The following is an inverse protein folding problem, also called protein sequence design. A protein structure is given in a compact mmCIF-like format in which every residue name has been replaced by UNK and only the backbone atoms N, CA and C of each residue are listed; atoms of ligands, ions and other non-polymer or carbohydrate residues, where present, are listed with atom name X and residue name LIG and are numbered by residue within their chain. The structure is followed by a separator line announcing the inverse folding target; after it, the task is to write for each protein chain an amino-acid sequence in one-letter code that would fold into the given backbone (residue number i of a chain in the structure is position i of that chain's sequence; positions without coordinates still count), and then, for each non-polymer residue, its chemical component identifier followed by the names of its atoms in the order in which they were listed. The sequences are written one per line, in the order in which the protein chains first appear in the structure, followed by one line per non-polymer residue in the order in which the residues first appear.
data_IF_390284285426
#
_entry.id   IF_390284285426
#
_cell.length_a   1.000
_cell.length_b   1.000
_cell.length_c   1.000
_cell.angle_alpha   90.00
_cell.angle_beta   90.00
_cell.angle_gamma   90.00
#
_symmetry.space_group_name_H-M   'P 1'
#
loop_
_entity.id
_entity.type
_entity.pdbx_description
1 polymer ?
#
# COMPACT_ATOMS: atom_id res chain seq x y z
N UNK A 1 -7.30 -7.95 -11.10
CA UNK A 1 -7.33 -7.98 -12.84
C UNK A 1 -8.12 -6.59 -12.59
N UNK A 2 -8.97 -6.30 -12.06
CA UNK A 2 -9.86 -4.45 -12.67
C UNK A 2 -9.04 -3.75 -12.99
N UNK A 3 -7.93 -3.42 -11.87
CA UNK A 3 -6.84 -2.12 -11.92
C UNK A 3 -5.86 -2.69 -13.22
N UNK A 4 -5.95 -3.58 -13.78
CA UNK A 4 -4.59 -3.46 -14.64
C UNK A 4 -5.30 -3.44 -16.22
N UNK A 5 -6.75 -4.17 -15.77
CA UNK A 5 -7.26 -3.44 -17.37
C UNK A 5 -7.91 -2.30 -17.65
N UNK A 6 -8.00 -1.62 -16.63
CA UNK A 6 -8.36 0.04 -16.78
C UNK A 6 -6.86 1.25 -17.46
N UNK A 7 -5.71 0.04 -17.28
CA UNK A 7 -4.61 1.08 -17.50
C UNK A 7 -4.40 0.28 -19.41
N UNK A 8 -5.27 -0.08 -19.74
CA UNK A 8 -4.77 -0.36 -21.67
C UNK A 8 -3.43 -1.57 -21.31
N UNK A 9 -3.05 -2.11 -20.68
CA UNK A 9 -2.01 -3.08 -20.60
C UNK A 9 -2.66 -4.26 -20.43
N UNK A 10 -2.20 -5.19 -21.47
CA UNK A 10 -2.66 -6.61 -21.55
C UNK A 10 -1.71 -7.36 -20.93
N UNK A 11 -1.93 -7.44 -19.78
CA UNK A 11 -1.32 -8.27 -19.04
C UNK A 11 -1.59 -9.79 -19.17
N UNK A 12 -1.14 -10.54 -20.21
CA UNK A 12 -0.64 -12.06 -20.26
C UNK A 12 -0.13 -12.62 -19.57
N UNK A 13 -0.77 -13.25 -18.00
CA UNK A 13 -0.03 -14.08 -17.25
C UNK A 13 0.45 -15.24 -18.86
N UNK A 14 1.96 -15.88 -18.20
CA UNK A 14 2.28 -16.76 -19.34
C UNK A 14 1.32 -18.43 -18.68
N UNK A 15 0.98 -19.06 -19.39
CA UNK A 15 0.42 -20.55 -18.90
C UNK A 15 1.36 -21.02 -17.73
N UNK A 16 2.26 -21.02 -18.10
CA UNK A 16 3.80 -21.55 -17.01
C UNK A 16 3.95 -20.53 -15.70
N UNK A 17 3.11 -19.69 -15.44
CA UNK A 17 3.05 -18.66 -14.41
C UNK A 17 1.91 -18.72 -13.59
N UNK A 18 1.03 -19.34 -13.70
CA UNK A 18 -0.89 -19.17 -13.22
C UNK A 18 -0.49 -20.04 -12.22
N UNK A 19 0.73 -21.12 -11.85
CA UNK A 19 0.45 -21.57 -10.24
C UNK A 19 1.83 -21.66 -9.56
N UNK A 20 2.56 -20.44 -10.18
CA UNK A 20 3.58 -20.33 -9.96
C UNK A 20 3.93 -19.00 -9.16
N UNK A 21 4.52 -18.83 -7.85
CA UNK A 21 4.64 -17.32 -7.35
C UNK A 21 5.71 -16.50 -8.30
N UNK A 22 4.78 -15.46 -8.51
CA UNK A 22 5.72 -14.23 -9.69
C UNK A 22 6.74 -13.86 -8.67
N UNK A 23 8.11 -13.95 -8.21
CA UNK A 23 8.63 -13.27 -7.95
C UNK A 23 9.79 -11.88 -8.48
N UNK A 24 8.61 -10.36 -8.51
CA UNK A 24 9.58 -9.71 -9.35
C UNK A 24 10.58 -9.18 -8.49
N UNK A 25 11.93 -9.12 -9.15
CA UNK A 25 12.81 -8.93 -8.68
C UNK A 25 12.77 -7.25 -8.39
N UNK A 26 12.63 -7.37 -7.28
CA UNK A 26 12.32 -5.57 -6.98
C UNK A 26 13.62 -4.84 -7.56
N UNK A 27 13.10 -4.11 -8.45
CA UNK A 27 13.73 -2.98 -9.38
C UNK A 27 15.14 -2.00 -8.43
N UNK A 28 16.15 -2.88 -7.96
CA UNK A 28 16.93 -2.40 -7.36
C UNK A 28 16.15 -0.85 -6.04
N UNK A 29 15.38 -1.24 -5.67
CA UNK A 29 14.89 -0.47 -4.55
C UNK A 29 15.05 -0.61 -3.40
N UNK A 30 15.84 -0.48 -2.40
CA UNK A 30 15.65 -0.85 -0.70
C UNK A 30 14.29 -0.83 -0.48
N UNK A 31 14.15 -1.74 0.79
CA UNK A 31 12.89 -1.37 1.08
C UNK A 31 11.94 0.03 2.00
N UNK A 32 13.65 0.47 2.26
CA UNK A 32 13.70 2.25 2.69
C UNK A 32 12.90 2.98 1.68
N UNK A 33 13.52 2.83 0.19
CA UNK A 33 12.64 3.62 -0.95
C UNK A 33 11.01 4.08 -0.73
N UNK A 34 10.56 2.96 0.12
CA UNK A 34 9.46 2.87 0.01
C UNK A 34 8.79 3.90 0.97
N UNK A 35 9.29 3.92 2.09
CA UNK A 35 9.43 5.02 3.55
C UNK A 35 9.70 6.24 3.20
N UNK A 36 10.75 6.32 2.25
CA UNK A 36 10.77 8.44 1.98
C UNK A 36 10.49 8.87 1.72
N UNK A 37 9.97 9.66 2.44
CA UNK A 37 9.24 11.55 1.94
C UNK A 37 9.95 11.90 0.89
N UNK A 38 9.48 12.11 -0.30
CA UNK A 38 10.30 12.94 -0.87
C UNK A 38 10.75 14.22 -0.55
N UNK A 39 12.11 14.69 -0.72
CA UNK A 39 12.12 16.50 -0.34
C UNK A 39 11.83 17.31 -1.13
N UNK A 40 10.80 17.14 -2.04
CA UNK A 40 9.64 18.63 -2.24
C UNK A 40 9.00 18.29 -1.43
N UNK A 41 8.37 17.25 -0.30
CA UNK A 41 7.52 17.69 0.64
C UNK A 41 7.76 18.98 1.61
N UNK A 42 6.07 19.05 1.68
CA UNK A 42 5.97 20.60 2.89
C UNK A 42 5.15 20.23 4.05
N UNK A 43 5.23 20.74 5.11
CA UNK A 43 4.74 20.85 5.88
C UNK A 43 3.51 21.37 5.40
N UNK A 44 2.09 20.91 5.95
CA UNK A 44 1.01 20.90 5.65
C UNK A 44 0.12 21.23 6.98
N UNK A 45 0.41 22.42 8.13
CA UNK A 45 -0.14 22.39 9.34
C UNK A 45 -1.74 22.20 9.35
N UNK A 46 -2.51 22.43 8.39
CA UNK A 46 -3.82 22.39 8.18
C UNK A 46 -4.31 21.58 7.85
N UNK A 47 -4.02 20.81 7.42
CA UNK A 47 -4.03 19.10 6.65
C UNK A 47 -3.88 18.08 8.28
N UNK A 48 -3.13 18.62 9.16
CA UNK A 48 -2.84 17.75 10.67
C UNK A 48 -4.36 17.39 11.16
N UNK A 49 -4.11 16.02 11.62
CA UNK A 49 -5.08 15.15 12.22
C UNK A 49 -4.84 14.25 13.02
N UNK A 50 -6.23 13.04 13.79
CA UNK A 50 -5.90 12.47 14.46
C UNK A 50 -5.61 11.10 13.63
N UNK A 51 -4.88 10.23 13.65
CA UNK A 51 -4.35 9.13 13.03
C UNK A 51 -4.39 7.96 14.28
N UNK A 52 -5.03 7.36 14.55
CA UNK A 52 -5.25 5.78 15.23
C UNK A 52 -4.90 6.45 16.68
N UNK A 53 -5.63 7.44 16.67
CA UNK A 53 -5.92 8.16 18.27
C UNK A 53 -4.56 9.26 18.58
N UNK A 54 -3.29 9.05 17.32
CA UNK A 54 -2.13 10.05 18.03
C UNK A 54 -2.40 11.14 16.99
N UNK A 55 -1.81 12.64 17.46
CA UNK A 55 -1.96 13.51 16.55
C UNK A 55 -0.45 13.79 15.44
N UNK A 56 -0.74 14.43 14.24
CA UNK A 56 0.09 14.29 13.14
C UNK A 56 0.41 15.30 12.68
N UNK A 57 1.49 15.68 12.22
CA UNK A 57 1.69 16.70 11.45
C UNK A 57 2.05 16.08 9.81
N UNK A 58 0.91 16.67 8.70
CA UNK A 58 0.79 16.18 7.48
C UNK A 58 2.25 16.76 6.84
N UNK A 59 2.80 16.25 5.64
CA UNK A 59 3.41 16.67 5.06
C UNK A 59 2.94 16.28 3.65
N UNK A 60 3.15 17.27 2.74
CA UNK A 60 2.10 17.04 1.41
C UNK A 60 3.55 17.10 0.22
N UNK A 61 2.98 16.15 -0.71
CA UNK A 61 3.99 16.38 -2.03
C UNK A 61 3.60 16.06 -3.11
N UNK A 62 3.61 17.11 -3.80
CA UNK A 62 3.30 16.89 -5.11
C UNK A 62 3.77 17.07 -6.55
N UNK A 63 2.93 16.75 -7.69
CA UNK A 63 3.88 16.11 -8.88
C UNK A 63 2.80 16.61 -9.61
N UNK A 64 3.00 16.39 -11.07
CA UNK A 64 1.96 16.56 -12.29
C UNK A 64 1.18 15.32 -12.12
N UNK A 65 -0.23 15.77 -12.02
CA UNK A 65 -1.54 14.92 -11.82
C UNK A 65 -1.08 14.10 -10.39
N UNK A 66 -0.42 14.07 -9.47
CA UNK A 66 -0.10 13.54 -8.12
C UNK A 66 -0.12 14.45 -6.59
N UNK A 67 -0.58 13.71 -5.99
CA UNK A 67 -0.97 14.09 -4.59
C UNK A 67 -0.54 13.34 -2.80
N UNK A 68 0.77 13.17 -2.55
CA UNK A 68 0.69 12.17 -1.39
C UNK A 68 0.69 12.83 -0.73
N UNK A 69 -0.10 12.61 0.63
CA UNK A 69 0.14 13.36 1.97
C UNK A 69 0.25 12.18 3.05
N UNK A 70 1.31 12.71 3.49
CA UNK A 70 1.69 11.48 4.59
C UNK A 70 1.61 12.63 6.25
N UNK A 71 0.77 11.65 6.59
CA UNK A 71 0.36 12.01 8.08
C UNK A 71 2.00 10.97 9.26
N UNK A 72 2.55 11.95 9.50
CA UNK A 72 4.07 11.87 10.79
C UNK A 72 3.12 12.59 12.54
N UNK A 73 3.29 11.14 12.90
CA UNK A 73 3.20 11.30 14.16
C UNK A 73 3.82 12.87 14.86
N UNK A 74 3.02 13.57 15.68
CA UNK A 74 3.27 14.77 16.02
C UNK A 74 4.37 14.35 17.37
N UNK A 75 4.75 13.95 18.00
CA UNK A 75 4.92 13.13 19.53
C UNK A 75 5.48 12.19 19.09
N UNK A 76 6.80 11.60 20.01
CA UNK A 76 7.81 10.50 19.95
C UNK A 76 8.37 10.17 18.16
N UNK A 77 8.38 9.04 18.47
CA UNK A 77 9.08 8.18 17.08
C UNK A 77 8.21 8.86 15.93
N UNK A 78 9.17 9.77 14.93
CA UNK A 78 8.20 10.56 14.00
C UNK A 78 7.70 9.05 12.70
N UNK A 79 7.10 8.28 12.78
CA UNK A 79 6.40 7.22 12.43
C UNK A 79 5.57 7.72 11.43
N UNK A 80 5.24 7.48 9.75
CA UNK A 80 4.30 7.61 8.90
C UNK A 80 2.67 7.22 9.69
N UNK A 81 2.17 7.56 10.18
CA UNK A 81 0.90 6.44 10.44
C UNK A 81 -0.20 6.43 9.37
N UNK A 82 -0.13 7.04 8.44
CA UNK A 82 -1.06 7.40 7.00
C UNK A 82 -0.45 7.86 5.90
N UNK A 83 -0.53 7.13 5.27
CA UNK A 83 -0.39 7.72 3.52
C UNK A 83 -1.58 8.11 2.45
N UNK A 84 -2.01 9.43 2.56
CA UNK A 84 -3.22 9.39 1.59
C UNK A 84 -2.28 9.42 0.06
N UNK A 85 -2.59 9.22 -1.05
CA UNK A 85 -2.76 8.86 -2.53
C UNK A 85 -3.35 9.43 -3.31
N UNK A 86 -3.23 10.60 -3.94
CA UNK A 86 -4.36 10.61 -5.08
C UNK A 86 -3.53 10.92 -6.60
N UNK A 87 -3.37 10.33 -7.63
CA UNK A 87 -3.29 9.91 -8.80
C UNK A 87 -4.60 9.84 -9.63
N UNK A 88 -4.73 11.00 -10.85
CA UNK A 88 -5.39 10.75 -12.00
C UNK A 88 -6.81 11.29 -11.44
N UNK A 89 -7.41 11.32 -10.20
CA UNK A 89 -8.55 11.75 -9.54
C UNK A 89 -9.15 10.20 -8.38
N UNK A 90 -8.07 9.52 -8.63
CA UNK A 90 -8.13 8.62 -7.68
C UNK A 90 -7.21 8.02 -6.44
N UNK A 91 -7.91 8.26 -5.61
CA UNK A 91 -7.40 8.54 -3.98
C UNK A 91 -7.15 6.77 -3.60
N UNK A 92 -5.90 6.87 -2.91
CA UNK A 92 -5.90 5.50 -2.09
C UNK A 92 -5.19 6.11 -0.88
N UNK A 93 -6.09 5.02 0.34
CA UNK A 93 -4.69 5.48 1.57
C UNK A 93 -4.45 3.86 1.92
N UNK A 94 -3.06 4.04 2.54
CA UNK A 94 -2.85 3.29 3.67
C UNK A 94 -2.53 3.44 5.05
N UNK A 95 -3.26 2.65 6.10
CA UNK A 95 -2.49 3.12 7.56
C UNK A 95 -1.67 2.16 8.07
N UNK A 96 -0.58 2.72 9.05
CA UNK A 96 0.25 1.64 9.31
C UNK A 96 0.43 2.01 11.14
N UNK A 97 0.55 0.89 11.68
CA UNK A 97 0.44 0.91 13.20
C UNK A 97 1.44 -0.20 13.36
N UNK A 98 1.22 -0.68 14.81
CA UNK A 98 2.26 -1.53 15.46
C UNK A 98 3.52 -1.39 15.44
N UNK A 99 4.06 -0.55 15.14
CA UNK A 99 5.18 -0.42 14.82
C UNK A 99 6.36 -1.27 15.76
N UNK A 100 7.26 -1.95 15.48
CA UNK A 100 8.26 -2.50 16.50
C UNK A 100 7.59 -4.17 16.82
N UNK A 101 6.19 -4.03 16.95
CA UNK A 101 5.50 -5.42 17.41
C UNK A 101 5.76 -6.46 16.60
N UNK A 102 6.21 -7.52 17.62
CA UNK A 102 5.48 -8.64 16.78
C UNK A 102 4.13 -9.30 16.52
N UNK A 103 3.76 -9.79 15.44
CA UNK A 103 2.52 -10.18 14.82
C UNK A 103 2.63 -11.50 14.48
N UNK A 104 1.77 -12.99 15.11
CA UNK A 104 1.99 -13.91 15.16
C UNK A 104 1.18 -14.45 13.86
N UNK A 105 1.39 -14.97 12.59
CA UNK A 105 0.41 -15.05 11.60
C UNK A 105 0.68 -16.91 11.65
N UNK A 106 -1.08 -17.05 11.81
CA UNK A 106 -1.37 -18.15 11.81
C UNK A 106 -2.24 -18.89 10.70
N UNK A 107 -2.37 -19.61 10.21
CA UNK A 107 -3.03 -20.49 9.21
C UNK A 107 -4.29 -20.30 9.83
N UNK A 108 -5.34 -19.59 8.64
CA UNK A 108 -6.83 -19.98 8.97
C UNK A 108 -7.63 -21.37 8.98
N UNK A 109 -8.61 -21.44 10.08
CA UNK A 109 -8.75 -23.11 10.37
C UNK A 109 -9.42 -23.31 9.30
N UNK A 110 -9.53 -24.98 9.05
CA UNK A 110 -9.73 -25.64 7.49
C UNK A 110 -10.69 -25.31 7.07
N UNK A 111 -11.96 -24.91 8.18
CA UNK A 111 -13.61 -24.39 7.65
C UNK A 111 -13.26 -22.97 6.97
N UNK A 112 -12.34 -22.40 6.93
CA UNK A 112 -11.71 -21.06 6.38
C UNK A 112 -10.76 -21.06 5.26
N UNK A 113 -10.57 -22.03 4.75
CA UNK A 113 -9.42 -22.54 3.81
C UNK A 113 -10.54 -22.86 2.56
N UNK A 114 -10.04 -23.26 0.85
CA UNK A 114 -10.49 -23.42 0.13
C UNK A 114 -9.20 -23.78 -0.42
N UNK A 115 -9.29 -24.77 -1.31
CA UNK A 115 -8.13 -25.10 -2.11
C UNK A 115 -8.06 -24.25 -2.89
N UNK A 116 -6.87 -24.26 -4.02
CA UNK A 116 -6.36 -23.00 -4.83
C UNK A 116 -7.20 -23.58 -6.39
N UNK A 117 -7.65 -24.63 -6.30
CA UNK A 117 -8.11 -24.94 -7.55
C UNK A 117 -10.07 -24.75 -7.42
N UNK A 118 -10.41 -24.64 -6.29
CA UNK A 118 -11.68 -24.25 -5.78
C UNK A 118 -11.57 -22.54 -5.54
N UNK A 119 -10.69 -22.47 -5.41
CA UNK A 119 -10.47 -20.85 -5.50
C UNK A 119 -11.09 -20.06 -6.78
N UNK A 120 -10.04 -20.62 -7.62
CA UNK A 120 -10.15 -20.64 -9.43
C UNK A 120 -11.43 -21.03 -10.25
N UNK A 121 -11.91 -22.25 -9.37
CA UNK A 121 -13.21 -22.40 -10.33
C UNK A 121 -14.40 -21.31 -9.98
N UNK A 122 -14.44 -20.80 -8.02
CA UNK A 122 -15.48 -19.62 -8.06
C UNK A 122 -15.29 -18.40 -8.46
N UNK A 123 -14.09 -18.21 -8.93
CA UNK A 123 -13.67 -16.68 -8.78
C UNK A 123 -13.55 -16.48 -10.73
N UNK A 124 -13.23 -17.65 -11.81
CA UNK A 124 -13.13 -17.91 -12.77
C UNK A 124 -14.60 -17.22 -13.76
N UNK A 125 -14.93 -16.33 -14.07
CA UNK A 125 -15.55 -15.59 -15.41
C UNK A 125 -15.37 -16.07 -16.67
#
# INVERSE_FOLDING_TARGET
AAALEQSGQKVSVPSGLAKTYVETEQMGLDCEAFYKIAETGTVDPDAGRRVGGRDTTAIVVKGAGSEDVYHVAADGEPYILRLESTRDGRTSSATYDSFGKEVSVTMPPKQRTIPMDEFLRLTSR
#
